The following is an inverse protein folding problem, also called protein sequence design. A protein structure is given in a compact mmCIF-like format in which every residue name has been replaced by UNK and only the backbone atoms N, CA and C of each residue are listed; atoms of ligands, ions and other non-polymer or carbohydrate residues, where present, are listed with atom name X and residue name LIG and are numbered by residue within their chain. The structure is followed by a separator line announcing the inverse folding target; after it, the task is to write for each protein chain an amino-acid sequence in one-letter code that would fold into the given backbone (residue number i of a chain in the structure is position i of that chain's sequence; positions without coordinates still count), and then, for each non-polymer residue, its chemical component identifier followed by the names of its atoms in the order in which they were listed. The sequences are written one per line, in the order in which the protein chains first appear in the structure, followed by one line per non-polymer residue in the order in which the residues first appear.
data_IF_721236201700
#
_entry.id   IF_721236201700
#
_cell.length_a   1.000
_cell.length_b   1.000
_cell.length_c   1.000
_cell.angle_alpha   90.00
_cell.angle_beta   90.00
_cell.angle_gamma   90.00
#
_symmetry.space_group_name_H-M   'P 1'
#
loop_
_entity.id
_entity.type
_entity.pdbx_description
1 polymer ?
#
# COMPACT_ATOMS: atom_id res chain seq x y z
N UNK A 1 -9.68 -3.09 2.98
CA UNK A 1 -8.96 -4.28 1.70
C UNK A 1 -8.25 -3.27 1.00
N UNK A 2 -8.07 -2.09 0.64
CA UNK A 2 -7.30 -1.36 -0.83
C UNK A 2 -5.62 -1.51 0.40
N UNK A 3 -5.90 -0.28 1.70
CA UNK A 3 -4.84 0.06 2.65
C UNK A 3 -4.01 -1.00 2.86
N UNK A 4 -4.98 -2.65 3.21
CA UNK A 4 -4.12 -3.51 4.27
C UNK A 4 -3.38 -4.19 2.99
N UNK A 5 -3.99 -4.72 1.98
CA UNK A 5 -3.15 -5.36 0.46
C UNK A 5 -1.79 -4.95 0.43
N UNK A 6 -1.97 -3.02 0.85
CA UNK A 6 -0.96 -2.25 0.06
C UNK A 6 0.09 -2.34 1.45
N UNK A 7 -0.42 -2.21 2.45
CA UNK A 7 0.24 -2.77 3.62
C UNK A 7 1.04 -3.64 4.13
N UNK A 8 0.96 -4.74 3.59
CA UNK A 8 0.95 -6.30 3.77
C UNK A 8 2.09 -5.93 2.31
N UNK A 9 1.60 -5.45 1.45
CA UNK A 9 2.86 -5.64 -0.37
C UNK A 9 4.67 -4.97 1.08
N UNK A 10 4.18 -3.83 1.44
CA UNK A 10 4.99 -3.24 1.96
C UNK A 10 5.89 -3.64 2.83
N UNK A 11 4.99 -4.53 3.65
CA UNK A 11 5.73 -5.18 5.09
C UNK A 11 7.02 -6.12 4.61
N UNK A 12 5.59 -6.96 3.97
CA UNK A 12 6.42 -8.56 3.34
C UNK A 12 7.79 -8.06 2.25
N UNK A 13 7.64 -6.79 1.65
CA UNK A 13 8.66 -6.76 0.31
C UNK A 13 9.53 -6.24 1.68
N UNK A 14 9.38 -5.12 2.61
CA UNK A 14 11.14 -4.84 3.54
C UNK A 14 11.44 -6.00 4.15
N UNK A 15 10.52 -7.18 4.72
CA UNK A 15 10.84 -7.89 5.94
C UNK A 15 11.70 -9.24 4.75
N UNK A 16 10.97 -9.61 3.81
CA UNK A 16 11.81 -10.62 3.19
C UNK A 16 12.48 -10.67 2.00
N UNK A 17 12.61 -9.30 1.33
CA UNK A 17 13.74 -8.94 0.46
C UNK A 17 14.82 -8.85 0.80
N UNK A 18 15.54 -8.25 2.53
CA UNK A 18 16.99 -8.97 2.55
C UNK A 18 17.09 -10.49 3.06
N UNK A 19 16.06 -11.45 3.27
CA UNK A 19 16.53 -13.00 3.17
C UNK A 19 16.41 -13.45 1.74
N UNK A 20 15.86 -13.32 1.01
CA UNK A 20 15.52 -13.67 -0.05
C UNK A 20 16.92 -12.88 -0.76
N UNK A 21 17.58 -12.27 -0.48
CA UNK A 21 19.22 -12.13 -0.76
C UNK A 21 19.91 -12.89 -0.37
N UNK A 22 20.10 -13.04 1.17
CA UNK A 22 20.96 -13.99 1.95
C UNK A 22 20.50 -15.68 0.97
N UNK A 23 19.47 -16.18 1.53
CA UNK A 23 19.02 -17.30 1.60
C UNK A 23 18.97 -18.07 -0.10
N UNK A 24 18.33 -17.06 -1.11
CA UNK A 24 17.64 -17.35 -2.62
C UNK A 24 19.15 -16.66 -3.11
N UNK A 25 19.64 -15.57 -3.07
CA UNK A 25 20.49 -15.31 -3.77
C UNK A 25 22.18 -16.06 -3.65
N UNK A 26 22.60 -16.09 -2.43
CA UNK A 26 23.92 -15.77 -1.72
C UNK A 26 25.05 -14.94 -1.88
N UNK A 27 24.57 -13.75 -2.29
CA UNK A 27 25.41 -12.77 -2.08
C UNK A 27 25.82 -11.88 -1.24
N UNK A 28 27.22 -11.47 -1.11
CA UNK A 28 28.03 -11.37 -0.25
C UNK A 28 27.39 -9.84 0.58
N UNK A 29 27.41 -9.47 1.61
CA UNK A 29 26.60 -9.04 2.98
C UNK A 29 26.35 -7.68 2.53
N UNK A 30 27.43 -7.05 1.72
CA UNK A 30 27.11 -5.60 1.62
C UNK A 30 26.25 -5.15 0.09
N UNK A 31 25.24 -6.33 -0.57
CA UNK A 31 24.24 -6.10 -1.39
C UNK A 31 22.82 -6.10 -0.42
N UNK A 32 22.69 -6.54 0.82
CA UNK A 32 21.51 -6.70 2.26
C UNK A 32 21.69 -5.59 2.28
N UNK A 33 22.67 -4.59 2.50
CA UNK A 33 22.53 -3.37 2.74
C UNK A 33 22.23 -2.32 1.51
N UNK A 34 22.52 -2.46 0.58
CA UNK A 34 22.59 -1.54 -0.31
C UNK A 34 20.92 -1.61 -1.49
N UNK A 35 20.33 -3.10 -1.42
CA UNK A 35 19.09 -3.21 -1.95
C UNK A 35 17.81 -2.31 -1.07
N UNK A 36 17.82 -2.36 0.28
CA UNK A 36 16.71 -1.83 1.24
C UNK A 36 17.09 -0.47 1.34
N UNK A 37 17.88 0.12 1.05
CA UNK A 37 18.54 1.60 0.87
C UNK A 37 17.88 1.99 -0.18
N UNK A 38 18.34 1.49 -1.77
CA UNK A 38 17.69 2.04 -2.75
C UNK A 38 16.12 1.85 -2.95
N UNK A 39 15.47 0.82 -2.24
CA UNK A 39 14.16 0.43 -2.25
C UNK A 39 13.56 1.91 -1.31
N UNK A 40 13.93 1.95 -0.17
CA UNK A 40 13.84 3.35 0.76
C UNK A 40 13.76 4.79 0.15
N UNK A 41 14.93 4.97 -0.91
CA UNK A 41 15.16 6.39 -1.55
C UNK A 41 14.16 6.31 -2.52
N UNK A 42 13.86 5.23 -3.13
CA UNK A 42 13.32 5.22 -4.36
C UNK A 42 11.83 5.53 -3.88
N UNK A 43 10.96 4.87 -2.78
CA UNK A 43 10.12 4.95 -2.28
C UNK A 43 9.75 6.30 -1.82
N UNK A 44 10.76 7.27 -1.06
CA UNK A 44 10.92 8.65 -0.50
C UNK A 44 10.61 9.42 -1.52
N UNK A 45 11.27 9.78 -3.01
CA UNK A 45 11.65 9.99 -4.03
C UNK A 45 10.02 10.08 -4.82
N UNK A 46 9.36 8.78 -4.94
CA UNK A 46 8.49 8.56 -5.69
C UNK A 46 6.95 9.53 -4.42
N UNK A 47 6.88 9.88 -3.10
CA UNK A 47 6.41 9.95 -2.26
C UNK A 47 5.83 11.55 -2.45
N UNK A 48 7.54 11.94 -2.78
CA UNK A 48 7.21 13.36 -3.08
C UNK A 48 6.59 13.83 -4.59
N UNK A 49 6.47 12.91 -5.26
CA UNK A 49 6.29 13.50 -6.96
C UNK A 49 4.66 12.75 -6.85
N UNK A 50 4.17 12.24 -5.43
CA UNK A 50 2.72 11.70 -5.54
C UNK A 50 1.68 12.79 -5.50
N UNK A 51 2.44 13.96 -4.40
CA UNK A 51 0.93 14.58 -4.96
C UNK A 51 0.97 15.18 -6.40
N UNK A 52 1.87 15.85 -7.16
CA UNK A 52 1.40 15.62 -8.62
C UNK A 52 1.18 14.54 -9.44
N UNK A 53 1.59 13.40 -8.95
CA UNK A 53 0.87 11.78 -9.95
C UNK A 53 -0.81 12.42 -9.37
N UNK A 54 -0.67 12.20 -8.26
CA UNK A 54 -2.74 12.25 -8.75
C UNK A 54 -3.28 13.30 -9.04
N UNK A 55 -2.91 15.33 -8.86
CA UNK A 55 -3.20 15.68 -9.46
C UNK A 55 -3.22 15.93 -10.76
N UNK A 56 -2.48 14.95 -12.03
CA UNK A 56 -2.30 15.17 -13.20
C UNK A 56 -2.86 13.63 -13.82
N UNK A 57 -2.82 12.38 -13.41
CA UNK A 57 -3.47 11.46 -13.51
C UNK A 57 -4.48 11.03 -13.02
N UNK A 58 -4.99 11.57 -11.32
CA UNK A 58 -5.94 11.23 -10.87
C UNK A 58 -5.76 10.31 -9.60
N UNK A 59 -6.33 9.77 -8.41
CA UNK A 59 -5.88 8.87 -8.07
C UNK A 59 -6.58 7.46 -7.83
N UNK A 60 -7.38 7.10 -8.77
CA UNK A 60 -7.47 5.94 -9.31
C UNK A 60 -6.61 5.46 -10.33
N UNK A 61 -5.89 6.14 -11.12
CA UNK A 61 -5.16 6.15 -12.10
C UNK A 61 -3.45 5.61 -11.26
N UNK A 62 -3.51 6.41 -10.23
CA UNK A 62 -2.16 6.47 -9.85
C UNK A 62 -2.11 5.32 -9.44
N UNK A 63 -3.40 4.59 -8.35
CA UNK A 63 -3.33 3.48 -7.84
C UNK A 63 -3.02 2.17 -8.70
N UNK A 64 -4.16 2.31 -9.78
CA UNK A 64 -3.11 1.32 -10.66
C UNK A 64 -2.06 1.01 -11.24
N UNK A 65 -1.37 2.74 -11.46
CA UNK A 65 0.00 2.15 -11.64
C UNK A 65 1.01 1.93 -10.49
N UNK A 66 0.36 2.19 -9.36
CA UNK A 66 1.30 1.58 -8.07
C UNK A 66 1.49 0.05 -8.48
N UNK A 67 -0.14 -0.38 -8.34
CA UNK A 67 -0.10 -1.61 -8.62
C UNK A 67 0.71 -2.60 -10.11
N UNK A 68 0.65 -1.96 -11.50
CA UNK A 68 1.51 -2.28 -12.26
C UNK A 68 2.41 -2.41 -12.06
N UNK A 69 3.60 -1.33 -11.26
CA UNK A 69 4.46 -1.32 -11.01
C UNK A 69 5.31 -2.06 -9.81
N UNK A 70 4.37 -2.06 -8.84
CA UNK A 70 4.91 -3.46 -7.74
C UNK A 70 4.31 -4.88 -8.37
N UNK A 71 3.16 -5.14 -9.23
CA UNK A 71 3.41 -6.37 -9.55
C UNK A 71 4.20 -6.88 -11.02
N UNK A 72 4.62 -5.87 -10.93
CA UNK A 72 5.55 -6.37 -12.60
C UNK A 72 6.85 -6.37 -11.72
N UNK A 73 7.31 -5.56 -10.89
CA UNK A 73 8.12 -6.16 -9.96
C UNK A 73 8.62 -7.93 -9.51
N UNK A 74 7.11 -7.72 -8.67
CA UNK A 74 7.27 -9.35 -8.10
C UNK A 74 7.33 -10.54 -9.21
N UNK A 75 6.63 -10.06 -10.42
CA UNK A 75 6.88 -10.86 -11.43
C UNK A 75 8.20 -10.92 -11.95
N UNK A 76 8.96 -9.89 -11.77
CA UNK A 76 10.56 -9.65 -11.70
C UNK A 76 11.25 -11.02 -11.17
N UNK A 77 10.74 -10.40 -9.75
CA UNK A 77 11.12 -11.45 -8.52
C UNK A 77 11.36 -12.82 -9.08
N UNK A 78 9.94 -13.11 -9.63
CA UNK A 78 9.64 -14.53 -9.73
C UNK A 78 10.45 -15.17 -11.01
N UNK A 79 10.75 -14.34 -11.82
CA UNK A 79 11.25 -15.20 -13.25
C UNK A 79 13.16 -14.93 -12.96
N UNK A 80 13.47 -13.97 -11.98
CA UNK A 80 15.15 -13.31 -11.83
C UNK A 80 15.69 -14.39 -11.34
N UNK A 81 16.44 -14.61 -12.35
CA UNK A 81 17.56 -16.25 -12.53
C UNK A 81 18.73 -15.17 -13.29
N UNK A 82 20.16 -15.87 -12.87
CA UNK A 82 21.33 -15.13 -13.66
C UNK A 82 21.92 -14.34 -13.06
N UNK A 83 23.52 -14.39 -12.98
CA UNK A 83 24.33 -13.34 -12.48
C UNK A 83 24.33 -11.72 -12.79
N UNK A 84 23.46 -11.71 -14.35
CA UNK A 84 23.12 -10.33 -14.86
C UNK A 84 21.79 -9.72 -13.75
N UNK A 85 21.24 -11.15 -13.34
CA UNK A 85 20.30 -10.34 -12.40
C UNK A 85 20.49 -9.97 -11.19
N UNK A 86 21.15 -10.61 -10.89
CA UNK A 86 21.93 -10.58 -9.30
C UNK A 86 22.63 -9.34 -8.83
N UNK A 87 23.57 -9.12 -10.48
CA UNK A 87 24.63 -7.71 -10.56
C UNK A 87 23.75 -6.28 -10.86
N UNK A 88 22.97 -6.54 -11.51
CA UNK A 88 22.34 -4.96 -12.07
C UNK A 88 20.55 -4.90 -12.11
N UNK A 89 20.29 -6.06 -12.62
CA UNK A 89 18.70 -5.88 -12.32
C UNK A 89 17.73 -6.02 -11.08
N UNK A 90 18.17 -6.91 -10.15
CA UNK A 90 18.10 -6.21 -8.60
C UNK A 90 18.04 -5.24 -8.31
N UNK A 91 18.96 -3.79 -8.45
CA UNK A 91 18.73 -2.73 -8.06
C UNK A 91 17.87 -1.64 -8.89
N UNK A 92 17.24 -2.46 -9.78
CA UNK A 92 15.82 -1.52 -10.88
C UNK A 92 14.58 -2.50 -9.88
N UNK A 93 14.69 -3.73 -9.84
CA UNK A 93 13.54 -4.70 -8.88
C UNK A 93 13.12 -4.30 -7.84
N UNK A 94 14.22 -3.51 -7.15
CA UNK A 94 14.23 -2.70 -5.86
C UNK A 94 13.29 -1.70 -5.82
N UNK A 95 13.89 -0.49 -6.71
CA UNK A 95 13.33 0.97 -6.89
C UNK A 95 11.98 0.68 -7.16
N UNK A 96 11.51 -0.53 -8.47
CA UNK A 96 10.50 -1.08 -8.70
C UNK A 96 9.65 -0.95 -7.22
N UNK A 97 9.55 -2.23 -6.61
CA UNK A 97 8.95 -2.03 -5.21
C UNK A 97 8.95 -1.16 -4.44
N UNK A 98 10.28 -0.21 -4.37
CA UNK A 98 10.15 0.60 -3.36
C UNK A 98 9.02 2.22 -3.88
N UNK A 99 9.32 2.43 -5.37
CA UNK A 99 8.23 2.89 -5.96
C UNK A 99 6.53 2.77 -5.97
N UNK A 100 6.62 1.55 -6.12
CA UNK A 100 5.23 1.08 -6.64
C UNK A 100 4.82 0.72 -5.28
N UNK A 101 5.05 0.25 -4.23
CA UNK A 101 4.91 0.41 -2.45
C UNK A 101 4.42 1.92 -2.38
N UNK A 102 5.09 2.64 -2.56
CA UNK A 102 4.78 3.62 -1.71
C UNK A 102 3.75 4.84 -2.47
N UNK A 103 3.59 4.50 -4.14
CA UNK A 103 2.05 4.83 -4.51
C UNK A 103 1.26 4.21 -4.36
N UNK A 104 1.09 2.79 -4.02
CA UNK A 104 -0.07 2.22 -3.56
C UNK A 104 -0.39 2.69 -1.96
N UNK A 105 0.29 2.99 -1.20
CA UNK A 105 0.54 3.46 0.10
C UNK A 105 -0.21 4.79 0.16
N UNK A 106 0.35 6.01 -0.50
CA UNK A 106 -0.23 7.18 -0.42
C UNK A 106 -1.35 7.61 -1.09
N UNK A 107 -1.88 6.67 -2.10
CA UNK A 107 -3.23 6.54 -2.50
C UNK A 107 -3.84 5.71 -1.71
N UNK A 108 -4.22 4.67 -1.11
CA UNK A 108 -4.80 4.02 -0.28
C UNK A 108 -4.90 4.83 0.65
N UNK A 109 -4.11 6.20 1.41
CA UNK A 109 -4.30 6.58 2.69
C UNK A 109 -5.15 8.22 2.37
N UNK A 110 -5.26 8.55 0.94
CA UNK A 110 -5.99 9.65 0.22
C UNK A 110 -7.23 9.05 0.09
N UNK A 111 -7.20 7.72 -0.26
CA UNK A 111 -8.73 7.29 -0.85
C UNK A 111 -9.24 6.96 0.72
N UNK A 112 -8.79 6.66 2.51
CA UNK A 112 -9.45 6.48 3.23
C UNK A 112 -9.79 7.38 3.49
N UNK A 113 -8.92 8.38 3.87
CA UNK A 113 -9.42 10.00 4.02
C UNK A 113 -10.55 10.63 3.54
N UNK A 114 -10.68 10.51 2.09
CA UNK A 114 -11.79 10.65 1.35
C UNK A 114 -13.66 9.72 1.84
N UNK A 115 -13.17 8.81 2.25
CA UNK A 115 -14.42 7.68 2.88
C UNK A 115 -15.02 8.20 4.11
N UNK A 116 -13.88 8.65 4.64
CA UNK A 116 -13.94 9.10 6.18
C UNK A 116 -14.85 10.51 5.87
N UNK A 117 -14.09 11.59 5.24
CA UNK A 117 -15.23 12.33 4.56
C UNK A 117 -14.99 13.55 5.88
N UNK A 118 -16.24 14.48 6.02
CA UNK A 118 -16.43 15.33 6.93
C UNK A 118 -16.93 14.91 8.47
N UNK A 119 -16.91 13.42 9.01
CA UNK A 119 -17.08 12.56 10.02
C UNK A 119 -15.63 12.52 10.82
N UNK A 120 -15.03 13.09 11.11
CA UNK A 120 -13.50 13.12 11.42
C UNK A 120 -13.44 12.40 13.04
N UNK A 121 -14.96 12.59 13.75
CA UNK A 121 -14.87 12.10 14.87
C UNK A 121 -14.82 10.60 15.18
N UNK A 122 -15.47 9.74 14.59
CA UNK A 122 -14.92 8.63 13.99
C UNK A 122 -14.24 8.30 13.55
N UNK A 123 -13.00 9.04 12.71
CA UNK A 123 -12.04 8.63 12.16
C UNK A 123 -10.94 8.10 12.25
N UNK A 124 -11.04 8.49 13.66
CA UNK A 124 -9.64 7.58 14.61
C UNK A 124 -9.68 6.04 14.88
N UNK A 125 -11.12 6.11 15.01
CA UNK A 125 -11.92 4.50 15.22
C UNK A 125 -11.23 3.76 13.92
N UNK A 126 -11.52 4.25 12.56
CA UNK A 126 -11.66 3.67 11.20
C UNK A 126 -10.16 3.88 10.92
N UNK A 127 -8.93 4.41 11.57
CA UNK A 127 -7.67 4.59 11.28
C UNK A 127 -7.28 3.23 12.08
N UNK A 128 -7.73 3.29 13.91
CA UNK A 128 -7.82 2.19 14.74
C UNK A 128 -7.81 0.77 13.73
N UNK A 129 -8.95 0.81 13.66
CA UNK A 129 -9.70 -0.82 12.95
C UNK A 129 -8.65 -1.10 11.80
N UNK A 130 -8.38 -0.09 10.67
CA UNK A 130 -7.77 -0.62 9.62
C UNK A 130 -5.98 -1.28 10.09
N UNK A 131 -5.64 -0.01 10.89
CA UNK A 131 -4.18 -0.68 11.54
C UNK A 131 -3.99 -1.70 12.42
N UNK A 132 -5.05 -2.18 13.23
CA UNK A 132 -5.31 -3.38 13.66
C UNK A 132 -5.70 -5.29 13.28
N UNK A 133 -6.27 -4.78 11.96
CA UNK A 133 -7.14 -5.19 10.58
C UNK A 133 -5.18 -5.96 10.06
N UNK A 134 -4.99 -5.19 9.77
CA UNK A 134 -3.33 -4.84 8.98
C UNK A 134 -2.40 -5.94 9.83
N UNK A 135 -2.10 -5.38 11.11
CA UNK A 135 -1.21 -6.25 11.29
C UNK A 135 -1.49 -7.74 12.39
N UNK A 136 -2.59 -8.05 12.51
CA UNK A 136 -3.20 -9.31 12.09
C UNK A 136 -3.14 -9.99 11.06
N UNK A 137 -3.19 -9.08 9.76
CA UNK A 137 -3.16 -9.82 8.25
C UNK A 137 -1.70 -10.50 8.03
N UNK A 138 -0.56 -9.39 8.79
CA UNK A 138 1.04 -9.24 8.04
C UNK A 138 1.23 -10.88 9.08
N UNK A 139 0.64 -10.53 10.35
CA UNK A 139 1.38 -11.47 11.23
C UNK A 139 0.72 -13.17 10.94
N UNK A 140 -0.73 -13.06 10.58
CA UNK A 140 -1.34 -14.48 9.67
C UNK A 140 0.07 -15.05 8.97
N UNK A 141 0.27 -13.79 7.69
CA UNK A 141 0.76 -14.10 6.47
C UNK A 141 2.20 -14.91 6.83
N UNK A 142 2.55 -13.59 7.46
CA UNK A 142 4.56 -14.02 8.47
C UNK A 142 4.06 -15.93 8.70
N UNK A 143 3.45 -15.89 9.73
CA UNK A 143 3.32 -17.02 10.41
C UNK A 143 3.10 -18.26 9.22
N UNK A 144 2.16 -18.06 8.15
CA UNK A 144 1.94 -19.09 7.37
C UNK A 144 3.49 -19.38 6.56
N UNK A 145 4.02 -18.53 6.08
CA UNK A 145 5.17 -18.52 5.17
C UNK A 145 5.91 -19.41 6.59
N UNK A 146 6.36 -19.09 7.52
CA UNK A 146 7.14 -19.76 8.35
C UNK A 146 6.79 -20.99 8.59
N UNK A 147 5.51 -21.32 9.00
CA UNK A 147 5.26 -22.79 9.01
C UNK A 147 5.05 -23.45 8.10
N UNK A 148 4.59 -22.51 6.75
CA UNK A 148 5.33 -23.91 5.61
C UNK A 148 6.66 -23.81 5.13
N UNK A 149 7.51 -23.12 6.19
CA UNK A 149 9.04 -23.66 5.04
C UNK A 149 9.46 -24.72 5.42
N UNK A 150 10.35 -25.57 4.26
CA UNK A 150 10.48 -26.71 4.53
C UNK A 150 11.89 -27.30 5.00
N UNK A 151 12.67 -25.90 5.48
CA UNK A 151 13.58 -25.80 5.99
C UNK A 151 13.69 -26.53 7.41
N UNK A 152 13.33 -27.92 7.96
CA UNK A 152 14.20 -28.77 8.90
C UNK A 152 15.11 -29.53 8.63
N UNK A 153 15.50 -29.34 7.53
CA UNK A 153 17.00 -29.84 6.57
C UNK A 153 17.70 -29.42 5.62
N UNK A 154 19.07 -28.94 6.27
CA UNK A 154 19.50 -28.46 4.90
C UNK A 154 19.18 -28.58 3.56
N UNK A 155 18.75 -28.17 2.47
CA UNK A 155 18.54 -28.78 1.19
C UNK A 155 18.24 -27.86 0.48
N UNK A 156 19.03 -28.05 -1.21
CA UNK A 156 19.11 -27.24 -1.85
C UNK A 156 17.96 -26.62 -2.84
N UNK A 157 16.32 -26.93 -2.61
CA UNK A 157 15.63 -26.94 -2.45
C UNK A 157 14.65 -25.10 -1.89
N UNK A 158 15.42 -25.55 -0.60
CA UNK A 158 15.17 -24.08 -0.01
C UNK A 158 15.53 -22.74 -0.10
N UNK A 159 16.65 -22.96 -1.31
CA UNK A 159 16.90 -21.52 -1.55
C UNK A 159 15.80 -20.50 -2.79
N UNK A 160 14.79 -21.40 -3.21
CA UNK A 160 13.98 -20.86 -4.29
C UNK A 160 12.24 -20.67 -3.43
N UNK A 161 12.55 -20.97 -2.32
CA UNK A 161 11.19 -20.74 -1.51
C UNK A 161 10.86 -19.38 -0.93
N UNK A 162 11.72 -18.46 -0.24
CA UNK A 162 11.24 -17.17 0.12
C UNK A 162 11.39 -16.99 -1.33
N UNK A 163 12.20 -16.69 -2.01
CA UNK A 163 11.59 -15.91 -3.79
C UNK A 163 9.87 -16.26 -4.21
N UNK A 164 9.84 -17.66 -3.88
CA UNK A 164 8.33 -17.94 -4.50
C UNK A 164 7.51 -17.03 -3.48
N UNK A 165 7.56 -17.53 -2.13
CA UNK A 165 6.71 -16.70 -1.00
C UNK A 165 6.41 -14.97 -1.49
N UNK A 166 7.44 -14.82 -1.21
CA UNK A 166 7.47 -12.85 -1.47
C UNK A 166 6.97 -13.04 -2.46
N UNK A 167 7.38 -13.19 -3.59
CA UNK A 167 6.43 -12.66 -5.22
C UNK A 167 5.20 -12.98 -4.99
N UNK A 168 4.78 -14.41 -4.54
CA UNK A 168 3.03 -14.82 -4.31
C UNK A 168 2.49 -14.01 -3.37
N UNK A 169 3.18 -13.68 -2.40
CA UNK A 169 2.16 -13.03 -1.32
C UNK A 169 1.93 -11.63 -1.34
N UNK A 170 3.60 -10.79 -2.21
CA UNK A 170 3.40 -9.54 -2.62
C UNK A 170 2.48 -9.43 -3.58
N UNK A 171 2.83 -9.91 -4.61
CA UNK A 171 1.64 -10.26 -5.37
C UNK A 171 -0.08 -10.29 -5.74
N UNK A 172 -0.32 -11.50 -4.88
CA UNK A 172 -1.67 -11.93 -4.10
C UNK A 172 -1.77 -10.17 -3.40
N UNK A 173 -1.53 -9.88 -2.84
CA UNK A 173 -1.49 -8.36 -1.98
C UNK A 173 -1.78 -7.40 -2.60
N UNK A 174 -0.98 -6.97 -4.28
CA UNK A 174 -1.13 -6.08 -4.96
C UNK A 174 -2.12 -6.50 -5.84
N UNK A 175 -2.67 -7.68 -6.19
CA UNK A 175 -4.21 -8.01 -6.83
C UNK A 175 -5.30 -7.56 -6.26
N UNK A 176 -5.34 -7.53 -4.85
CA UNK A 176 -6.46 -7.45 -3.60
C UNK A 176 -6.61 -5.90 -3.59
N UNK A 177 -5.68 -5.37 -3.70
CA UNK A 177 -5.50 -3.54 -4.36
C UNK A 177 -6.22 -3.40 -5.26
N UNK A 178 -5.55 -3.65 -6.03
CA UNK A 178 -6.42 -3.58 -7.61
C UNK A 178 -7.81 -3.29 -7.90
N UNK A 179 -8.02 -5.03 -7.51
CA UNK A 179 -9.58 -5.60 -7.48
C UNK A 179 -10.33 -4.22 -6.43
N UNK A 180 -10.05 -4.34 -5.16
CA UNK A 180 -10.85 -3.25 -4.30
C UNK A 180 -10.59 -2.22 -5.31
N UNK A 181 -9.69 -1.54 -5.57
CA UNK A 181 -9.62 0.10 -6.10
C UNK A 181 -10.71 -0.43 -7.43
N UNK A 182 -10.68 -1.11 -8.30
CA UNK A 182 -11.68 -1.08 -8.94
C UNK A 182 -13.06 -1.39 -8.64
N UNK A 183 -13.07 -2.16 -7.43
CA UNK A 183 -14.68 -2.37 -6.64
C UNK A 183 -15.21 -1.06 -6.00
N UNK A 184 -14.36 0.34 -6.20
CA UNK A 184 -14.33 1.48 -5.98
C UNK A 184 -15.12 1.92 -7.11
N UNK A 185 -16.96 1.95 -6.69
CA UNK A 185 -17.44 2.89 -7.89
C UNK A 185 -16.72 4.21 -8.27
N UNK A 186 -16.57 4.64 -9.41
CA UNK A 186 -16.71 5.64 -10.44
C UNK A 186 -16.89 7.47 -9.67
N UNK A 187 -18.13 7.03 -9.10
CA UNK A 187 -18.90 8.09 -8.70
C UNK A 187 -17.71 9.14 -7.71
N UNK A 188 -16.85 8.99 -7.14
CA UNK A 188 -16.04 9.22 -6.42
C UNK A 188 -15.37 10.94 -6.80
N UNK A 189 -15.10 10.40 -8.01
CA UNK A 189 -14.28 11.35 -9.41
C UNK A 189 -15.38 12.70 -9.43
N UNK A 190 -16.68 12.61 -9.23
CA UNK A 190 -17.36 13.46 -9.36
C UNK A 190 -17.42 14.54 -8.01
N UNK A 191 -17.25 13.93 -6.73
CA UNK A 191 -17.14 14.44 -5.49
C UNK A 191 -15.90 14.92 -5.71
N UNK A 192 -14.93 14.73 -5.91
CA UNK A 192 -13.94 15.51 -5.83
C UNK A 192 -13.97 16.98 -6.48
N UNK A 193 -14.38 16.78 -7.81
CA UNK A 193 -14.69 18.20 -8.42
C UNK A 193 -14.92 19.43 -7.62
N UNK A 194 -16.12 18.65 -7.42
CA UNK A 194 -17.34 19.20 -6.84
C UNK A 194 -16.89 19.36 -5.14
N UNK A 195 -16.03 19.05 -4.50
CA UNK A 195 -15.28 19.78 -3.20
C UNK A 195 -14.06 20.96 -3.35
N UNK A 196 -13.17 20.61 -4.75
CA UNK A 196 -11.96 21.22 -4.97
C UNK A 196 -12.50 22.39 -5.59
N UNK A 197 -14.21 23.06 -6.10
CA UNK A 197 -14.37 24.13 -6.53
C UNK A 197 -15.11 24.83 -5.42
N UNK A 198 -15.25 24.56 -4.18
CA UNK A 198 -15.35 25.01 -2.95
C UNK A 198 -14.23 25.96 -2.23
N UNK A 199 -14.40 27.52 -2.38
CA UNK A 199 -13.04 28.12 -1.55
C UNK A 199 -13.05 27.48 -0.55
N UNK A 200 -11.60 27.67 -0.03
CA UNK A 200 -11.00 27.27 1.06
C UNK A 200 -11.69 27.90 2.38
N UNK A 201 -12.07 29.03 2.28
CA UNK A 201 -13.16 29.81 3.47
C UNK A 201 -14.69 29.20 3.70
N UNK A 202 -15.11 28.91 2.80
CA UNK A 202 -16.20 27.99 2.40
C UNK A 202 -16.05 26.68 3.23
N UNK A 203 -15.16 25.79 2.89
CA UNK A 203 -14.38 24.58 3.42
C UNK A 203 -15.19 24.93 4.83
N UNK A 204 -14.26 25.63 5.74
CA UNK A 204 -14.33 25.84 6.89
C UNK A 204 -15.98 26.47 7.57
N UNK A 205 -16.57 26.82 6.70
CA UNK A 205 -18.22 27.21 6.98
C UNK A 205 -18.68 26.08 7.00
N UNK A 206 -18.67 25.05 5.94
CA UNK A 206 -19.79 24.13 5.74
C UNK A 206 -19.82 22.51 6.75
N UNK A 207 -18.22 22.60 7.34
CA UNK A 207 -17.98 22.13 8.41
C UNK A 207 -18.57 22.13 9.96
N UNK A 208 -19.07 24.15 9.90
CA UNK A 208 -19.49 24.05 10.88
C UNK A 208 -21.00 24.68 10.99
N UNK A 209 -21.73 24.81 9.50
CA UNK A 209 -23.14 24.91 9.39
C UNK A 209 -23.68 23.16 9.46
N UNK A 210 -22.91 21.95 8.99
CA UNK A 210 -23.22 20.94 9.38
C UNK A 210 -22.93 20.44 10.55
N UNK A 211 -22.28 20.94 11.95
CA UNK A 211 -22.56 20.73 12.97
C UNK A 211 -23.58 21.89 13.55
N UNK A 212 -24.03 22.39 12.92
CA UNK A 212 -25.56 23.41 13.36
C UNK A 212 -26.39 22.58 13.20
N UNK A 213 -26.36 22.30 12.29
CA UNK A 213 -28.02 21.69 12.06
C UNK A 213 -28.42 20.47 12.42
N UNK A 214 -27.52 19.46 12.87
CA UNK A 214 -27.68 18.68 14.05
C UNK A 214 -28.21 19.36 15.58
N UNK A 215 -28.27 20.36 16.01
CA UNK A 215 -28.55 21.29 17.25
C UNK A 215 -30.18 21.75 17.06
N UNK A 216 -30.66 21.39 16.21
CA UNK A 216 -32.30 22.22 16.02
C UNK A 216 -33.64 21.25 16.38
N UNK A 217 -32.92 19.48 16.02
CA UNK A 217 -34.25 19.02 15.87
C UNK A 217 -34.36 18.43 17.23
N UNK A 218 -34.03 18.93 18.25
CA UNK A 218 -34.20 18.39 19.59
C UNK A 218 -35.14 19.33 20.50
N UNK A 219 -35.81 20.15 20.26
CA UNK A 219 -36.40 21.09 21.50
C UNK A 219 -37.71 21.55 20.53
N UNK A 220 -38.95 21.18 20.05
CA UNK A 220 -40.41 22.08 20.12
C UNK A 220 -41.28 21.27 19.50
N UNK A 221 -41.67 20.06 20.58
CA UNK A 221 -43.33 20.12 20.40
C UNK A 221 -43.83 19.56 21.67
N UNK A 222 -44.21 20.34 22.89
CA UNK A 222 -45.51 20.11 23.09
C UNK A 222 -45.63 21.46 23.88
N UNK A 223 -46.96 22.00 23.27
CA UNK A 223 -48.00 23.12 23.25
C UNK A 223 -49.20 22.25 24.05
N UNK A 224 -49.26 22.68 25.71
CA UNK A 224 -51.10 22.32 26.11
C UNK A 224 -50.73 21.25 27.32
#
# INVERSE_FOLDING_TARGET
MLYMGTRLFCNLSQAYVPIYIQDSLQLPQDSVAYIPLVMYVSGFLTSTIMKALNKYIGRKASFILGCIIGGGACIAVWFGRGDLYKQYLLYGVAALLGAGGSIMLVTSLSFTADLIGPNVESGAFVYGAMSFTDKISNGAVVMLIQNLNPCTNCCPRCSSYYQKALAIACGAAAMLGLFAVLSLSNNIGDRQKEYAAVPQGLRARVSSSSSSSDSEDGAGVSVA
#
